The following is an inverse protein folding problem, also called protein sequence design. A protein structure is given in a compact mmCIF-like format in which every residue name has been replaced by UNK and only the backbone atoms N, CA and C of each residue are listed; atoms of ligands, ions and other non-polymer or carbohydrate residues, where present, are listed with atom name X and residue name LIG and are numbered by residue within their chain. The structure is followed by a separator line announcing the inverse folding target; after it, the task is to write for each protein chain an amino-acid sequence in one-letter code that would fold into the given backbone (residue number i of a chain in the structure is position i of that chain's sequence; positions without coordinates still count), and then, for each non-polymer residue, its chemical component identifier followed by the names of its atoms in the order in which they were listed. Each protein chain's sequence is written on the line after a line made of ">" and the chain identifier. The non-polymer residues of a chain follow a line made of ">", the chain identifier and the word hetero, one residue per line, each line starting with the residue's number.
data_IF_690559743205
#
_entry.id   IF_690559743205
#
_cell.length_a   1.000
_cell.length_b   1.000
_cell.length_c   1.000
_cell.angle_alpha   90.00
_cell.angle_beta   90.00
_cell.angle_gamma   90.00
#
_symmetry.space_group_name_H-M   'P 1'
#
loop_
_entity.id
_entity.type
_entity.pdbx_description
1 polymer ?
#
# COMPACT_ATOMS: atom_id res chain seq x y z
N UNK A 1 -3.19 -20.50 -27.53
CA UNK A 1 -4.50 -20.22 -28.02
C UNK A 1 -5.69 -20.40 -26.25
N UNK A 2 -5.98 -21.29 -26.01
CA UNK A 2 -6.17 -22.05 -24.58
C UNK A 2 -5.62 -21.24 -23.64
N UNK A 3 -4.06 -21.44 -23.19
CA UNK A 3 -3.33 -21.16 -22.35
C UNK A 3 -3.17 -19.53 -22.17
N UNK A 4 -3.29 -18.83 -23.24
CA UNK A 4 -3.84 -17.26 -23.31
C UNK A 4 -4.82 -17.00 -22.61
N UNK A 5 -6.03 -17.57 -23.00
CA UNK A 5 -7.46 -17.28 -22.52
C UNK A 5 -7.58 -17.66 -21.25
N UNK A 6 -6.81 -18.75 -20.62
CA UNK A 6 -6.64 -19.22 -19.00
C UNK A 6 -5.82 -17.85 -18.31
N UNK A 7 -4.76 -17.55 -18.67
CA UNK A 7 -4.13 -16.36 -17.90
C UNK A 7 -4.97 -15.33 -18.18
N UNK A 8 -5.67 -14.98 -19.28
CA UNK A 8 -6.66 -13.61 -19.10
C UNK A 8 -7.59 -13.61 -17.95
N UNK A 9 -8.36 -14.74 -17.97
CA UNK A 9 -9.48 -15.44 -17.05
C UNK A 9 -8.37 -14.90 -15.68
N UNK A 10 -7.24 -15.79 -14.97
CA UNK A 10 -7.13 -15.52 -13.93
C UNK A 10 -6.58 -14.29 -13.95
N UNK A 11 -5.97 -13.35 -14.96
CA UNK A 11 -5.66 -12.17 -14.38
C UNK A 11 -6.72 -11.27 -14.27
N UNK A 12 -7.62 -11.49 -15.01
CA UNK A 12 -8.63 -10.93 -14.32
C UNK A 12 -9.77 -11.33 -13.22
N UNK A 13 -9.44 -12.25 -12.75
CA UNK A 13 -9.73 -12.31 -11.27
C UNK A 13 -8.61 -11.39 -10.24
N UNK A 14 -7.68 -11.78 -10.80
CA UNK A 14 -6.55 -11.15 -9.93
C UNK A 14 -6.86 -9.79 -9.70
N UNK A 15 -7.06 -9.12 -10.78
CA UNK A 15 -7.38 -7.45 -10.73
C UNK A 15 -9.06 -7.21 -9.87
N UNK A 16 -9.87 -7.76 -9.72
CA UNK A 16 -10.82 -7.86 -9.31
C UNK A 16 -10.71 -8.34 -7.85
N UNK A 17 -9.98 -8.89 -7.37
CA UNK A 17 -9.72 -9.36 -6.18
C UNK A 17 -8.59 -8.46 -5.06
N UNK A 18 -7.85 -7.52 -6.06
CA UNK A 18 -6.92 -6.37 -5.69
C UNK A 18 -7.69 -5.76 -5.75
N UNK A 19 -8.28 -4.66 -6.55
CA UNK A 19 -9.74 -3.84 -6.66
C UNK A 19 -10.17 -3.83 -5.25
N UNK A 20 -10.75 -5.03 -4.96
CA UNK A 20 -11.66 -4.74 -3.41
C UNK A 20 -10.59 -4.73 -2.55
N UNK A 21 -9.84 -5.19 -2.01
CA UNK A 21 -8.27 -5.32 -1.18
C UNK A 21 -8.32 -3.81 -1.20
N UNK A 22 -7.65 -2.97 -2.37
CA UNK A 22 -7.33 -1.97 -2.39
C UNK A 22 -8.39 -0.86 -1.83
N UNK A 23 -9.79 -1.51 -1.98
CA UNK A 23 -10.93 -0.34 -1.80
C UNK A 23 -10.86 -0.48 -0.28
N UNK A 24 -10.90 -1.72 0.44
CA UNK A 24 -10.99 -1.84 2.06
C UNK A 24 -10.45 -1.42 2.33
N UNK A 25 -8.65 -1.30 2.04
CA UNK A 25 -7.41 -0.59 2.72
C UNK A 25 -7.70 1.17 2.47
N UNK A 26 -8.19 1.64 1.39
CA UNK A 26 -8.33 3.20 1.53
C UNK A 26 -9.39 3.22 2.56
N UNK A 27 -10.52 3.06 2.59
CA UNK A 27 -11.60 3.16 3.54
C UNK A 27 -11.03 2.91 5.15
N UNK A 28 -10.24 1.83 5.38
CA UNK A 28 -9.32 1.64 6.56
C UNK A 28 -8.91 2.90 7.04
N UNK A 29 -7.72 3.06 5.98
CA UNK A 29 -7.30 4.14 6.43
C UNK A 29 -7.24 5.81 6.19
N UNK A 30 -8.43 5.40 5.78
CA UNK A 30 -9.55 6.96 5.63
C UNK A 30 -8.07 7.71 4.35
N UNK A 31 -7.75 7.10 3.37
CA UNK A 31 -6.74 7.75 2.35
C UNK A 31 -7.38 8.75 1.52
N UNK A 32 -8.68 9.34 1.85
CA UNK A 32 -9.14 10.23 1.17
C UNK A 32 -8.56 11.93 2.09
N UNK A 33 -8.56 11.06 3.09
CA UNK A 33 -8.19 12.60 4.23
C UNK A 33 -7.01 12.46 4.91
N UNK A 34 -6.23 11.52 4.38
CA UNK A 34 -4.89 10.96 4.61
C UNK A 34 -3.54 12.31 4.66
N UNK A 35 -3.93 12.99 3.49
CA UNK A 35 -2.87 14.17 2.86
C UNK A 35 -3.44 15.53 3.90
N UNK A 36 -4.47 15.61 4.48
CA UNK A 36 -5.04 17.24 5.63
C UNK A 36 -4.36 16.28 6.55
N UNK A 37 -4.67 15.25 7.22
CA UNK A 37 -4.02 14.72 8.36
C UNK A 37 -2.56 14.81 8.74
N UNK A 38 -1.64 14.41 7.58
CA UNK A 38 -0.56 15.19 7.54
C UNK A 38 0.20 16.33 7.76
N UNK A 39 -0.53 16.79 6.68
CA UNK A 39 -0.19 18.23 7.16
C UNK A 39 -0.91 19.18 8.27
N UNK A 40 -1.94 18.45 8.59
CA UNK A 40 -2.23 19.05 10.25
C UNK A 40 -0.66 18.44 11.16
N UNK A 41 -0.18 17.26 11.26
CA UNK A 41 0.48 16.91 11.53
C UNK A 41 1.87 17.19 11.45
N UNK A 42 1.86 18.19 10.38
CA UNK A 42 3.11 18.77 9.69
C UNK A 42 3.46 19.95 10.71
N UNK A 43 2.34 21.01 10.60
CA UNK A 43 1.84 22.30 11.04
C UNK A 43 2.30 22.10 12.95
N UNK A 44 1.83 21.01 13.31
CA UNK A 44 1.83 20.82 14.70
C UNK A 44 3.14 20.73 15.34
N UNK A 45 4.30 19.79 14.36
CA UNK A 45 5.73 19.65 14.41
C UNK A 45 6.11 21.23 14.40
N UNK A 46 6.18 22.07 13.43
CA UNK A 46 6.84 23.49 13.52
C UNK A 46 6.62 24.63 14.34
N UNK A 47 5.41 24.15 15.20
CA UNK A 47 5.22 24.98 16.68
C UNK A 47 6.45 25.07 17.28
N UNK A 48 6.73 26.08 17.66
CA UNK A 48 8.03 26.13 18.68
C UNK A 48 7.33 26.04 19.59
N UNK A 49 6.51 26.08 20.22
CA UNK A 49 6.26 25.86 21.69
C UNK A 49 5.88 24.31 21.52
N UNK A 50 6.06 22.99 20.75
CA UNK A 50 5.58 21.95 20.89
C UNK A 50 7.01 20.96 21.40
N UNK A 51 8.45 21.89 21.07
CA UNK A 51 10.00 21.54 20.71
C UNK A 51 10.15 21.66 22.49
N UNK A 52 8.98 22.91 23.52
CA UNK A 52 9.58 22.80 24.80
C UNK A 52 9.37 21.48 25.40
N UNK A 53 8.51 20.37 25.13
CA UNK A 53 8.23 19.21 25.67
C UNK A 53 9.03 18.15 24.70
N UNK A 54 9.85 17.81 24.61
CA UNK A 54 10.63 16.85 23.83
C UNK A 54 9.51 15.44 23.78
N UNK A 55 8.85 15.20 24.58
CA UNK A 55 7.93 13.84 24.44
C UNK A 55 6.65 14.33 23.79
N UNK A 56 6.46 15.19 24.06
CA UNK A 56 5.48 15.50 23.25
C UNK A 56 5.73 15.53 21.38
N UNK A 57 7.04 16.77 21.45
CA UNK A 57 7.55 16.21 19.94
C UNK A 57 7.58 15.16 19.40
N UNK A 58 8.30 14.44 20.36
CA UNK A 58 8.83 13.05 19.81
C UNK A 58 7.45 12.44 19.30
N UNK A 59 6.54 12.22 20.53
CA UNK A 59 5.21 12.07 20.01
C UNK A 59 4.65 12.06 18.73
N UNK A 60 4.39 13.59 18.33
CA UNK A 60 3.95 13.98 16.99
C UNK A 60 4.60 13.52 15.93
N UNK A 61 5.85 13.72 15.86
CA UNK A 61 6.86 13.30 14.85
C UNK A 61 6.44 11.76 14.36
N UNK A 62 6.36 10.87 15.43
CA UNK A 62 6.18 9.49 14.97
C UNK A 62 4.69 9.44 14.59
N UNK A 63 3.81 10.10 15.15
CA UNK A 63 2.27 10.15 14.79
C UNK A 63 2.33 10.61 13.28
N UNK A 64 3.29 11.48 12.66
CA UNK A 64 3.05 11.94 11.47
C UNK A 64 4.20 10.94 10.34
N UNK A 65 4.80 10.40 11.09
CA UNK A 65 5.73 9.44 10.44
C UNK A 65 4.87 8.03 10.34
N UNK A 66 4.59 7.78 10.67
CA UNK A 66 3.15 6.67 10.89
C UNK A 66 1.60 6.78 9.67
N UNK A 67 1.28 8.32 9.85
CA UNK A 67 0.29 8.86 8.42
C UNK A 67 1.05 8.41 6.94
N UNK A 68 2.98 8.91 7.17
CA UNK A 68 3.71 9.10 5.96
C UNK A 68 3.44 7.64 5.39
N UNK A 69 3.96 7.10 6.34
CA UNK A 69 4.34 5.40 5.75
C UNK A 69 2.58 4.55 5.56
N UNK A 70 1.96 5.18 6.01
CA UNK A 70 0.53 4.62 5.46
C UNK A 70 0.07 5.41 4.18
N UNK A 71 0.45 6.26 3.52
CA UNK A 71 0.17 7.37 2.68
C UNK A 71 1.06 6.69 1.31
N UNK A 72 1.99 5.98 1.47
CA UNK A 72 3.05 5.87 0.62
C UNK A 72 3.17 4.25 0.34
N UNK A 73 2.69 3.69 1.30
CA UNK A 73 2.35 2.37 0.87
C UNK A 73 0.91 1.82 0.25
N UNK A 74 -0.32 2.52 0.97
CA UNK A 74 -0.95 2.48 -0.13
C UNK A 74 -0.72 3.12 -1.96
N UNK A 75 -0.03 4.20 -1.76
CA UNK A 75 0.13 4.67 -3.13
C UNK A 75 1.39 3.83 -3.83
N UNK A 76 2.02 3.11 -3.30
CA UNK A 76 2.79 2.71 -3.64
C UNK A 76 2.23 1.05 -4.67
N UNK A 77 0.99 1.11 -3.74
CA UNK A 77 0.12 -0.51 -4.28
C UNK A 77 -0.66 -0.15 -5.54
N UNK A 78 -1.17 1.08 -5.06
CA UNK A 78 -2.56 1.70 -6.04
C UNK A 78 -1.37 1.28 -7.24
N UNK A 79 -0.35 2.35 -7.25
CA UNK A 79 0.52 3.15 -8.70
C UNK A 79 0.85 1.41 -9.39
N UNK A 80 1.65 0.76 -8.57
CA UNK A 80 2.15 -0.70 -9.36
C UNK A 80 0.53 -1.30 -9.85
N UNK A 81 -0.71 -1.60 -9.16
CA UNK A 81 -1.95 -2.17 -9.50
C UNK A 81 -2.11 -1.53 -11.18
N UNK A 82 -2.55 -0.12 -11.53
CA UNK A 82 -2.48 0.46 -12.03
C UNK A 82 -1.65 0.52 -13.19
N UNK A 83 -0.36 0.37 -13.23
CA UNK A 83 0.77 -0.04 -14.11
C UNK A 83 0.47 -1.66 -14.88
N UNK A 84 0.45 -2.60 -14.06
CA UNK A 84 0.11 -3.57 -14.49
C UNK A 84 -1.13 -3.90 -15.03
N UNK A 85 -2.10 -3.36 -15.00
CA UNK A 85 -3.68 -2.95 -15.36
C UNK A 85 -3.51 -2.44 -16.62
N UNK A 86 -2.62 -1.18 -16.77
CA UNK A 86 -2.00 -1.20 -18.57
C UNK A 86 -1.53 -1.79 -19.27
N UNK A 87 -0.47 -2.29 -18.56
CA UNK A 87 0.19 -3.13 -19.50
C UNK A 87 -0.47 -4.97 -20.20
N UNK A 88 -1.61 -5.25 -18.92
CA UNK A 88 -2.53 -5.95 -19.14
C UNK A 88 -3.47 -5.77 -20.22
N UNK A 89 -3.67 -4.63 -20.83
CA UNK A 89 -4.67 -4.12 -21.64
C UNK A 89 -3.70 -4.00 -22.81
N UNK A 90 -2.87 -3.67 -22.96
CA UNK A 90 -1.98 -3.83 -24.17
C UNK A 90 -1.18 -5.33 -24.41
N UNK A 91 -1.39 -5.98 -23.88
CA UNK A 91 -0.16 -7.39 -23.71
C UNK A 91 -2.37 -8.33 -24.20
N UNK A 92 -3.35 -7.97 -23.52
CA UNK A 92 -4.33 -8.91 -24.71
C UNK A 92 -4.79 -8.51 -25.42
N UNK A 93 -4.65 -6.43 -26.22
CA UNK A 93 -4.72 -6.62 -27.34
C UNK A 93 -3.86 -7.05 -28.57
N UNK A 94 -2.51 -7.18 -28.16
CA UNK A 94 -1.68 -8.12 -28.98
C UNK A 94 -1.27 -9.24 -28.74
N UNK A 95 -1.70 -9.86 -27.89
CA UNK A 95 -2.03 -11.46 -28.22
C UNK A 95 -0.76 -11.70 -27.66
N UNK A 96 0.09 -10.96 -26.71
CA UNK A 96 1.57 -11.10 -26.81
C UNK A 96 1.54 -12.37 -25.87
N UNK A 97 1.53 -13.63 -25.49
CA UNK A 97 1.42 -15.02 -24.38
C UNK A 97 2.73 -14.58 -23.31
N UNK A 98 3.89 -14.58 -24.24
CA UNK A 98 4.83 -13.66 -23.24
C UNK A 98 4.63 -12.61 -21.94
N UNK A 99 4.23 -11.55 -22.38
CA UNK A 99 3.95 -10.39 -21.66
C UNK A 99 2.83 -11.18 -20.57
N UNK A 100 1.64 -11.72 -20.99
CA UNK A 100 0.48 -12.42 -20.20
C UNK A 100 1.01 -12.96 -19.04
N UNK A 101 2.08 -13.67 -19.34
CA UNK A 101 2.88 -14.74 -18.65
C UNK A 101 3.41 -14.05 -17.26
N UNK A 102 4.40 -12.76 -17.86
CA UNK A 102 4.97 -12.08 -16.64
C UNK A 102 4.35 -11.30 -15.82
N UNK A 103 2.85 -10.99 -16.90
CA UNK A 103 1.82 -10.27 -16.05
C UNK A 103 0.86 -10.93 -14.80
N UNK A 104 0.67 -12.13 -15.37
CA UNK A 104 0.38 -13.34 -14.47
C UNK A 104 0.92 -13.20 -12.90
N UNK A 105 2.82 -13.51 -13.20
CA UNK A 105 3.25 -13.62 -12.18
C UNK A 105 3.26 -12.33 -11.20
N UNK A 106 3.39 -11.16 -11.95
CA UNK A 106 3.30 -9.95 -11.03
C UNK A 106 2.04 -9.32 -10.19
N UNK A 107 0.83 -10.02 -11.09
CA UNK A 107 -0.24 -10.11 -10.29
C UNK A 107 -0.17 -10.80 -9.39
N UNK A 108 0.32 -11.85 -9.25
CA UNK A 108 -0.03 -13.16 -8.17
C UNK A 108 1.13 -12.40 -6.70
N UNK A 109 2.11 -11.90 -7.23
CA UNK A 109 2.79 -11.28 -6.20
C UNK A 109 2.20 -10.14 -5.41
N UNK A 110 1.24 -9.15 -6.49
CA UNK A 110 0.96 -8.11 -5.92
C UNK A 110 -0.09 -8.43 -4.86
N UNK A 111 -1.17 -9.40 -5.30
CA UNK A 111 -2.37 -9.65 -4.56
C UNK A 111 -1.70 -10.35 -3.31
N UNK A 112 -0.10 -11.02 -3.21
CA UNK A 112 -0.05 -11.23 -1.77
C UNK A 112 0.27 -10.15 -0.98
N UNK A 113 1.25 -9.11 -1.77
CA UNK A 113 1.30 -8.13 -0.78
C UNK A 113 0.03 -7.27 -0.71
N UNK A 114 -0.66 -6.61 -1.58
CA UNK A 114 -2.30 -6.26 -1.02
C UNK A 114 -2.49 -6.81 0.54
N UNK A 115 -2.88 -8.36 0.08
CA UNK A 115 -3.26 -8.95 0.87
C UNK A 115 -2.64 -9.02 2.53
N UNK A 116 -1.26 -9.11 2.55
CA UNK A 116 -0.54 -8.43 3.76
C UNK A 116 -0.85 -7.19 3.89
N UNK A 117 -1.13 -5.97 3.60
CA UNK A 117 -1.44 -4.76 3.93
C UNK A 117 -3.14 -4.73 4.40
N UNK A 118 -3.69 -5.74 3.47
CA UNK A 118 -5.35 -5.23 3.75
C UNK A 118 -5.56 -5.88 5.64
N UNK A 119 -4.87 -6.63 5.88
CA UNK A 119 -4.83 -7.84 7.65
C UNK A 119 -4.37 -7.08 7.82
N UNK A 120 -3.06 -6.11 7.87
CA UNK A 120 -2.79 -4.97 8.78
C UNK A 120 -3.50 -3.96 9.19
N UNK A 121 -4.44 -3.73 8.06
CA UNK A 121 -4.94 -2.35 7.76
C UNK A 121 -6.67 -2.92 9.25
N UNK A 122 -6.54 -4.30 8.96
CA UNK A 122 -7.76 -4.57 10.20
C UNK A 122 -7.40 -4.12 11.53
N UNK A 123 -6.19 -3.81 11.66
CA UNK A 123 -5.40 -4.00 13.18
C UNK A 123 -4.95 -2.20 13.67
N UNK A 124 -5.34 -1.35 12.78
CA UNK A 124 -4.94 0.30 12.43
C UNK A 124 -6.02 0.60 13.37
N UNK A 125 -6.67 0.18 13.81
CA UNK A 125 -7.77 0.84 14.81
C UNK A 125 -7.25 0.76 16.29
N UNK A 126 -5.84 0.06 16.39
CA UNK A 126 -5.49 -0.88 17.82
C UNK A 126 -4.21 0.34 17.95
N UNK A 127 -4.10 0.38 19.05
CA UNK A 127 -2.95 1.20 19.50
C UNK A 127 -1.62 0.96 18.99
N UNK A 128 -1.25 -0.21 18.82
CA UNK A 128 0.16 -0.77 18.23
C UNK A 128 0.10 -0.82 16.38
N UNK A 129 -1.48 -0.45 16.05
CA UNK A 129 -1.30 -1.37 14.58
C UNK A 129 -0.35 -0.11 13.24
N UNK A 130 0.19 1.14 14.15
CA UNK A 130 0.89 1.99 13.29
C UNK A 130 2.21 1.21 12.85
N UNK A 131 3.00 0.57 14.41
CA UNK A 131 3.79 -0.15 14.39
C UNK A 131 3.97 -0.99 13.48
N UNK A 132 2.94 -1.94 13.09
CA UNK A 132 2.73 -3.38 12.72
C UNK A 132 2.70 -2.77 10.93
N UNK A 133 2.40 -1.67 10.93
CA UNK A 133 2.03 -1.17 9.38
C UNK A 133 3.68 -0.71 9.12
N UNK A 134 4.40 -0.26 10.18
CA UNK A 134 6.07 0.00 9.49
C UNK A 134 6.53 -0.93 9.48
N UNK A 135 6.47 -1.92 10.08
CA UNK A 135 7.04 -3.47 9.75
C UNK A 135 7.14 -3.87 8.35
N UNK A 136 5.96 -3.53 7.66
CA UNK A 136 5.57 -4.18 6.87
C UNK A 136 6.36 -3.43 5.37
N UNK A 137 6.35 -2.33 5.79
CA UNK A 137 7.12 -1.26 4.75
C UNK A 137 8.79 -1.69 5.11
N UNK A 138 9.35 -1.38 5.89
CA UNK A 138 10.30 -1.88 5.97
C UNK A 138 11.12 -3.26 6.54
N UNK A 139 9.61 -4.22 5.44
CA UNK A 139 10.18 -5.42 5.17
C UNK A 139 10.58 -6.06 4.17
N UNK A 140 11.31 -5.13 3.27
CA UNK A 140 12.56 -5.79 2.53
C UNK A 140 13.73 -5.82 2.78
N UNK A 141 14.00 -4.70 3.85
CA UNK A 141 15.20 -4.61 4.70
C UNK A 141 14.76 -5.21 6.11
N UNK A 142 13.71 -5.51 6.41
CA UNK A 142 13.01 -5.66 8.08
C UNK A 142 13.72 -5.81 8.93
N UNK A 143 14.61 -6.88 8.64
CA UNK A 143 15.56 -7.16 9.88
C UNK A 143 16.54 -6.18 10.51
N UNK A 144 17.04 -5.36 9.44
CA UNK A 144 18.08 -3.92 9.99
C UNK A 144 16.83 -3.05 10.69
N UNK A 145 15.74 -2.48 10.12
CA UNK A 145 14.71 -1.52 10.57
C UNK A 145 14.46 -1.91 12.28
N UNK A 146 14.80 -3.13 12.78
CA UNK A 146 14.42 -3.51 13.92
C UNK A 146 15.20 -3.01 15.06
N UNK A 147 16.43 -2.35 14.73
CA UNK A 147 17.55 -2.11 15.03
C UNK A 147 17.27 -0.55 15.25
#
# INVERSE_FOLDING_TARGET
>A
MLSSFFMSAEIQRYISEISNSLNLISRRIEFETLQDRISSKTSECENPEIWKDQALAKSLMRARQALLEQFETFSKLQNEFNDIKTLFEIGSEEKDESLLMELESSFSKLKHEVTEVEVLSLLDGEADANDAFLEINSGAGGTESCD
#
